data_IF_259301822463
#
_entry.id   IF_259301822463
#
_cell.length_a   1.000
_cell.length_b   1.000
_cell.length_c   1.000
_cell.angle_alpha   90.00
_cell.angle_beta   90.00
_cell.angle_gamma   90.00
#
_symmetry.space_group_name_H-M   'P 1'
#
loop_
_entity.id
_entity.type
_entity.pdbx_description
1 polymer ?
#
# COMPACT_ATOMS: atom_id res chain seq x y z
N UNK A 1 -15.55 6.24 -0.80
CA UNK A 1 -16.41 5.43 -0.13
C UNK A 1 -16.73 3.91 -0.52
N UNK A 2 -16.70 3.54 -1.44
CA UNK A 2 -16.82 2.16 -2.24
C UNK A 2 -15.48 1.36 -1.72
N UNK A 3 -14.71 1.33 -1.50
CA UNK A 3 -13.48 1.31 -1.15
C UNK A 3 -13.57 0.80 0.32
N UNK A 4 -13.98 1.83 1.06
CA UNK A 4 -13.91 1.58 2.62
C UNK A 4 -15.35 0.64 2.94
N UNK A 5 -16.76 0.57 2.15
CA UNK A 5 -17.65 -0.56 1.88
C UNK A 5 -17.34 -1.99 1.29
N UNK A 6 -16.00 -2.43 0.58
CA UNK A 6 -15.93 -3.35 -0.08
C UNK A 6 -14.94 -3.57 1.06
N UNK A 7 -14.10 -3.58 1.72
CA UNK A 7 -13.21 -3.72 3.07
C UNK A 7 -14.03 -4.30 4.13
N UNK A 8 -15.27 -3.47 4.64
CA UNK A 8 -16.46 -3.83 5.34
C UNK A 8 -17.05 -4.97 4.82
N UNK A 9 -17.45 -5.30 3.71
CA UNK A 9 -17.92 -6.37 3.04
C UNK A 9 -17.06 -8.05 3.45
N UNK A 10 -16.40 -7.63 3.20
CA UNK A 10 -14.64 -8.82 2.89
C UNK A 10 -14.30 -8.94 4.55
N UNK A 11 -14.36 -8.27 5.17
CA UNK A 11 -13.82 -8.45 6.71
C UNK A 11 -14.48 -9.83 7.72
N UNK A 12 -15.15 -10.46 6.82
CA UNK A 12 -16.13 -11.63 7.69
C UNK A 12 -14.93 -12.48 6.95
N UNK A 13 -14.64 -12.88 6.15
CA UNK A 13 -13.57 -14.41 5.38
C UNK A 13 -12.40 -14.50 4.72
N UNK A 14 -11.51 -13.79 4.93
CA UNK A 14 -10.50 -13.65 3.78
C UNK A 14 -8.98 -12.96 5.07
N UNK A 15 -9.67 -12.30 5.83
CA UNK A 15 -8.98 -12.06 7.03
C UNK A 15 -7.75 -12.29 7.90
N UNK A 16 -6.58 -11.85 7.29
CA UNK A 16 -5.19 -12.79 8.01
C UNK A 16 -4.59 -11.33 8.81
N UNK A 17 -4.66 -12.06 10.30
CA UNK A 17 -3.80 -10.94 11.44
C UNK A 17 -2.37 -11.68 11.09
N UNK A 18 -1.58 -10.49 10.72
CA UNK A 18 0.11 -10.70 10.34
C UNK A 18 1.09 -10.03 11.79
N UNK A 19 1.25 -11.36 12.33
CA UNK A 19 2.27 -11.00 13.28
C UNK A 19 3.21 -11.67 13.07
N UNK A 20 4.38 -10.68 12.89
CA UNK A 20 6.48 -11.23 13.20
C UNK A 20 6.58 -9.95 13.32
N UNK A 21 8.13 -10.46 13.24
CA UNK A 21 9.11 -9.19 14.10
C UNK A 21 8.99 -7.85 13.50
N UNK A 22 8.56 -8.20 12.04
CA UNK A 22 8.78 -6.65 11.14
C UNK A 22 7.61 -6.16 10.94
N UNK A 23 6.26 -6.92 11.15
CA UNK A 23 4.69 -6.40 10.66
C UNK A 23 3.64 -7.07 12.02
N UNK A 24 2.77 -6.20 11.90
CA UNK A 24 1.88 -5.98 13.25
C UNK A 24 0.17 -5.65 12.31
N UNK A 25 -0.36 -5.90 11.19
CA UNK A 25 -1.59 -5.33 10.83
C UNK A 25 -2.64 -6.70 10.57
N UNK A 26 -3.62 -6.06 10.45
CA UNK A 26 -4.79 -6.96 9.62
C UNK A 26 -4.90 -6.80 8.34
N UNK A 27 -4.70 -8.02 7.17
CA UNK A 27 -4.44 -7.96 5.75
C UNK A 27 -6.25 -8.52 5.27
N UNK A 28 -6.38 -7.95 4.52
CA UNK A 28 -7.48 -8.07 3.87
C UNK A 28 -6.88 -8.46 1.85
N UNK A 29 -6.37 -9.53 1.87
CA UNK A 29 -6.17 -9.78 -0.20
C UNK A 29 -7.02 -9.56 -0.90
N UNK A 30 -7.30 -8.73 -2.11
CA UNK A 30 -8.35 -9.02 -2.74
C UNK A 30 -8.33 -9.64 -3.99
N UNK A 31 -9.30 -10.56 -4.28
CA UNK A 31 -9.07 -11.89 -5.53
C UNK A 31 -9.44 -10.61 -6.88
N UNK A 32 -8.19 -11.22 -7.91
CA UNK A 32 -7.84 -9.87 -8.89
C UNK A 32 -9.41 -10.45 -9.95
N UNK A 33 -9.91 -11.35 -9.80
CA UNK A 33 -11.24 -11.24 -10.57
C UNK A 33 -12.52 -11.10 -9.99
N UNK A 34 -12.94 -10.81 -9.05
CA UNK A 34 -13.97 -10.48 -8.60
C UNK A 34 -13.67 -8.77 -8.06
N UNK A 35 -12.78 -8.13 -7.81
CA UNK A 35 -12.75 -6.72 -8.15
C UNK A 35 -11.86 -6.65 -8.88
N UNK A 36 -12.53 -6.47 -10.22
CA UNK A 36 -11.22 -6.04 -11.39
C UNK A 36 -11.36 -4.14 -11.60
N UNK A 37 -12.61 -3.68 -11.14
CA UNK A 37 -12.72 -2.11 -10.81
C UNK A 37 -11.41 -1.68 -9.79
N UNK A 38 -11.52 -2.47 -8.66
CA UNK A 38 -9.92 -1.92 -7.80
C UNK A 38 -8.62 -2.25 -8.51
N UNK A 39 -8.64 -2.96 -9.06
CA UNK A 39 -7.02 -3.67 -10.16
C UNK A 39 -7.32 -2.50 -10.82
N UNK A 40 -8.20 -1.78 -11.95
CA UNK A 40 -7.69 -0.69 -12.94
C UNK A 40 -7.75 0.42 -12.18
N UNK A 41 -8.19 1.08 -11.27
CA UNK A 41 -8.02 1.91 -10.49
C UNK A 41 -6.92 2.01 -10.35
N UNK A 42 -6.12 1.28 -9.12
CA UNK A 42 -4.49 1.26 -8.76
C UNK A 42 -4.20 1.28 -10.26
N UNK A 43 -3.86 0.40 -11.33
CA UNK A 43 -3.36 0.66 -12.64
C UNK A 43 -3.68 1.61 -13.32
N UNK A 44 -4.57 2.58 -13.54
CA UNK A 44 -4.77 3.98 -13.79
C UNK A 44 -3.83 5.08 -12.82
N UNK A 45 -3.89 4.72 -11.50
CA UNK A 45 -3.12 5.58 -10.93
C UNK A 45 -1.66 5.18 -10.78
N UNK A 46 -1.33 4.36 -10.98
CA UNK A 46 0.16 4.16 -11.12
C UNK A 46 0.66 4.50 -12.58
N UNK A 47 -0.15 4.19 -13.35
CA UNK A 47 -0.08 4.81 -15.01
C UNK A 47 0.41 6.22 -14.68
N UNK A 48 -0.45 7.00 -14.13
CA UNK A 48 -0.40 8.37 -14.43
C UNK A 48 0.97 8.87 -13.21
N UNK A 49 1.36 8.32 -12.47
CA UNK A 49 2.47 8.76 -11.63
C UNK A 49 3.64 7.82 -12.55
N UNK A 50 3.32 6.91 -13.44
CA UNK A 50 4.51 6.83 -13.76
C UNK A 50 5.03 7.61 -15.32
N UNK A 51 3.76 7.93 -16.06
CA UNK A 51 4.22 9.04 -17.12
C UNK A 51 4.45 10.34 -16.74
N UNK A 52 4.13 10.82 -15.71
CA UNK A 52 4.37 12.26 -15.03
C UNK A 52 5.96 12.07 -14.48
N UNK A 53 6.68 10.50 -13.86
CA UNK A 53 7.73 11.12 -13.10
C UNK A 53 8.67 9.32 -13.59
N UNK A 54 8.45 8.48 -13.21
CA UNK A 54 8.65 7.30 -13.29
C UNK A 54 9.73 6.72 -14.18
N UNK A 55 8.50 6.47 -15.24
CA UNK A 55 8.67 5.92 -17.08
C UNK A 55 9.27 4.44 -16.78
N UNK A 56 9.03 3.80 -15.73
CA UNK A 56 8.78 2.26 -15.90
C UNK A 56 8.37 1.55 -16.92
N UNK A 57 8.59 0.31 -17.91
CA UNK A 57 7.79 -0.36 -18.42
C UNK A 57 6.53 -1.38 -16.90
N UNK A 58 5.33 -0.94 -16.91
CA UNK A 58 4.18 -1.54 -16.24
C UNK A 58 3.60 -2.22 -17.35
N UNK A 59 3.06 -3.32 -16.93
CA UNK A 59 1.92 -4.10 -17.98
C UNK A 59 0.75 -4.68 -17.16
N UNK A 60 0.85 -5.09 -15.46
CA UNK A 60 0.08 -5.48 -14.83
C UNK A 60 -0.02 -5.01 -13.39
N UNK A 61 -1.04 -5.46 -12.79
CA UNK A 61 -1.21 -5.61 -11.14
C UNK A 61 -0.37 -7.04 -10.17
N UNK A 62 0.00 -6.94 -9.34
CA UNK A 62 0.26 -8.43 -9.12
C UNK A 62 -0.96 -8.28 -7.88
N UNK A 63 -1.25 -7.49 -6.97
CA UNK A 63 -2.39 -7.89 -6.43
C UNK A 63 -2.98 -6.62 -5.73
N UNK A 64 -3.93 -6.66 -5.07
CA UNK A 64 -4.33 -5.16 -3.63
C UNK A 64 -5.01 -6.14 -2.77
N UNK A 65 -4.46 -5.10 -1.76
CA UNK A 65 -4.77 -5.43 -0.62
C UNK A 65 -4.85 -4.36 0.36
N UNK A 66 -6.19 -4.37 1.56
CA UNK A 66 -6.58 -3.61 2.34
C UNK A 66 -5.23 -3.72 3.43
N UNK A 67 -4.81 -3.20 4.37
CA UNK A 67 -4.30 -2.80 5.63
C UNK A 67 -4.74 -2.19 6.88
N UNK A 68 -5.00 -2.70 7.70
CA UNK A 68 -5.75 -2.37 9.21
C UNK A 68 -4.87 -2.15 9.80
N UNK A 69 -4.20 -1.46 9.98
CA UNK A 69 -3.32 -1.39 11.50
C UNK A 69 -3.90 -0.54 12.81
N UNK A 70 -4.01 -1.52 13.98
CA UNK A 70 -4.77 -1.07 15.04
C UNK A 70 -4.21 -0.75 15.84
N UNK A 71 -4.32 0.55 17.08
CA UNK A 71 -3.76 0.44 18.36
C UNK A 71 -3.76 -0.42 19.15
N UNK A 72 -4.52 -1.54 19.49
CA UNK A 72 -4.21 -2.85 20.62
C UNK A 72 -3.23 -3.31 20.33
N UNK A 73 -2.81 -3.37 19.41
CA UNK A 73 -1.40 -4.11 18.97
C UNK A 73 -0.02 -3.40 18.11
N UNK A 74 -0.32 -2.07 18.56
CA UNK A 74 0.39 -0.76 18.18
C UNK A 74 0.94 -1.36 16.31
N UNK A 75 -0.06 -1.74 16.10
CA UNK A 75 -0.24 -2.07 14.21
C UNK A 75 1.10 -0.94 13.50
N UNK A 76 1.97 -2.00 12.95
CA UNK A 76 3.18 -0.77 12.26
C UNK A 76 3.26 -2.14 10.87
N UNK A 77 4.50 -1.78 10.58
CA UNK A 77 5.26 -2.24 9.56
C UNK A 77 6.91 -1.45 9.34
N UNK A 78 7.53 -2.40 10.07
CA UNK A 78 9.02 -1.69 9.90
C UNK A 78 9.95 -1.35 8.47
N UNK A 79 10.95 -0.72 8.24
CA UNK A 79 11.54 0.03 7.37
C UNK A 79 11.77 -2.15 6.18
N UNK A 80 11.17 -1.76 5.07
CA UNK A 80 11.30 -2.82 3.92
C UNK A 80 11.20 -2.25 2.60
N UNK A 81 11.20 -2.78 1.51
CA UNK A 81 11.09 -3.28 0.29
C UNK A 81 9.73 -3.49 -0.55
N UNK A 82 8.95 -3.04 -1.00
CA UNK A 82 7.94 -3.79 -1.66
C UNK A 82 8.52 -4.58 -3.18
N UNK A 83 9.87 -4.10 -3.41
CA UNK A 83 10.43 -5.00 -4.66
C UNK A 83 10.91 -6.94 -4.03
N UNK A 84 10.21 -7.53 -4.61
CA UNK A 84 10.61 -9.04 -4.79
C UNK A 84 11.62 -9.47 -6.21
N UNK A 85 12.87 -9.38 -5.96
CA UNK A 85 13.63 -9.59 -7.05
C UNK A 85 14.94 -10.49 -6.89
N UNK A 86 15.42 -10.63 -5.48
CA UNK A 86 16.80 -11.56 -5.57
C UNK A 86 16.67 -12.88 -5.56
N UNK A 87 15.55 -13.40 -4.86
CA UNK A 87 15.13 -14.72 -4.93
C UNK A 87 14.97 -15.45 -6.31
N UNK A 88 16.02 -16.51 -6.39
CA UNK A 88 15.78 -17.42 -7.31
C UNK A 88 14.32 -17.98 -8.10
N UNK A 89 13.25 -17.03 -8.13
CA UNK A 89 11.91 -17.67 -8.29
C UNK A 89 12.02 -17.22 -9.79
N UNK A 90 11.55 -18.12 -10.58
CA UNK A 90 11.41 -17.51 -12.15
C UNK A 90 10.41 -16.41 -12.41
N UNK A 91 10.06 -15.83 -11.64
CA UNK A 91 8.56 -14.76 -12.26
C UNK A 91 9.23 -13.66 -12.45
N UNK A 92 8.70 -13.81 -14.05
CA UNK A 92 9.10 -12.87 -14.87
C UNK A 92 8.79 -11.42 -14.77
N UNK A 93 7.79 -11.20 -13.71
CA UNK A 93 7.05 -9.41 -13.58
C UNK A 93 7.38 -9.42 -12.40
N UNK A 94 8.14 -7.93 -12.13
CA UNK A 94 8.92 -7.72 -10.79
C UNK A 94 7.84 -6.21 -10.37
N UNK A 95 7.53 -5.89 -9.29
CA UNK A 95 6.95 -4.81 -9.04
C UNK A 95 7.83 -3.78 -9.11
N UNK A 96 7.54 -3.03 -9.64
CA UNK A 96 7.90 -1.65 -10.03
C UNK A 96 7.38 -0.66 -9.47
N UNK A 97 5.91 -0.32 -9.17
CA UNK A 97 5.54 1.20 -8.54
C UNK A 97 4.31 0.72 -7.17
N UNK A 98 4.52 0.80 -6.15
CA UNK A 98 3.72 1.06 -5.01
C UNK A 98 2.70 1.90 -4.88
N UNK A 99 1.15 1.95 -4.92
CA UNK A 99 0.44 2.26 -5.17
C UNK A 99 -0.33 2.74 -3.60
N UNK A 100 -0.55 3.21 -3.02
CA UNK A 100 -0.71 3.22 -1.33
C UNK A 100 -2.13 4.41 -1.51
N UNK A 101 -3.17 4.35 -0.89
CA UNK A 101 -4.68 4.79 -0.77
C UNK A 101 -4.94 5.10 0.57
N UNK A 102 -4.71 5.72 1.30
CA UNK A 102 -5.57 6.69 2.16
C UNK A 102 -6.87 6.38 2.63
N UNK A 103 -7.04 5.53 3.55
CA UNK A 103 -8.85 4.89 3.74
C UNK A 103 -9.57 5.63 5.09
N UNK A 104 -8.32 6.00 5.92
CA UNK A 104 -8.88 6.83 7.10
C UNK A 104 -8.81 8.22 7.10
N UNK A 105 -9.89 8.54 8.14
CA UNK A 105 -9.69 10.55 8.40
C UNK A 105 -8.48 10.51 9.08
N UNK A 106 -7.67 11.41 9.07
CA UNK A 106 -6.25 11.92 10.10
C UNK A 106 -6.95 12.23 11.19
N UNK A 107 -8.32 12.21 11.96
CA UNK A 107 -8.45 12.39 13.12
C UNK A 107 -9.25 11.21 13.96
N UNK A 108 -9.45 9.78 13.15
CA UNK A 108 -9.78 8.59 13.23
C UNK A 108 -8.08 7.95 14.01
N UNK A 109 -7.03 8.17 14.28
CA UNK A 109 -5.95 7.40 14.72
C UNK A 109 -4.70 9.02 14.65
N UNK A 110 -4.05 8.18 15.66
CA UNK A 110 -2.46 8.61 16.14
C UNK A 110 -1.53 8.14 15.53
N UNK A 111 -0.13 8.19 15.24
CA UNK A 111 1.08 7.51 14.17
C UNK A 111 0.53 7.03 13.12
N UNK A 112 0.91 5.73 12.86
CA UNK A 112 0.52 5.00 11.25
C UNK A 112 1.29 5.57 10.40
N UNK A 113 1.77 6.44 10.39
CA UNK A 113 2.63 7.68 9.65
C UNK A 113 3.68 6.41 8.40
N UNK A 114 2.85 6.82 7.04
CA UNK A 114 3.68 6.39 5.94
C UNK A 114 5.23 6.60 5.45
N UNK A 115 6.17 6.66 6.20
CA UNK A 115 7.43 7.16 5.65
C UNK A 115 8.36 6.37 4.92
N UNK A 116 8.54 7.26 3.51
CA UNK A 116 9.74 6.74 2.49
C UNK A 116 11.12 7.52 2.91
N UNK A 117 12.16 6.11 3.04
CA UNK A 117 13.21 6.64 3.48
C UNK A 117 14.21 8.02 2.40
N UNK A 118 14.45 8.52 2.38
CA UNK A 118 15.41 9.55 2.18
C UNK A 118 14.55 10.74 1.17
N UNK A 119 13.24 10.75 2.28
CA UNK A 119 12.23 11.40 1.60
C UNK A 119 12.00 12.89 2.45
N UNK A 120 12.25 14.17 1.41
CA UNK A 120 12.18 15.51 2.08
C UNK A 120 11.40 15.93 2.24
N UNK A 121 9.99 15.81 2.81
CA UNK A 121 8.52 15.88 2.12
C UNK A 121 8.47 17.46 3.49
N UNK A 122 7.74 18.18 3.04
CA UNK A 122 7.22 19.37 3.78
C UNK A 122 6.48 18.81 5.19
N UNK A 123 5.80 19.80 5.65
CA UNK A 123 4.83 19.64 6.67
C UNK A 123 3.56 19.81 6.03
N UNK A 124 3.18 20.66 4.53
CA UNK A 124 1.89 20.29 3.90
C UNK A 124 1.99 19.06 3.56
N UNK A 125 3.19 18.63 2.66
CA UNK A 125 2.84 17.60 1.65
C UNK A 125 2.40 16.35 3.13
N UNK A 126 3.30 16.52 4.30
CA UNK A 126 3.23 15.20 4.69
C UNK A 126 1.58 14.94 5.28
N UNK A 127 1.06 16.66 5.38
CA UNK A 127 -0.49 16.97 6.04
C UNK A 127 -1.31 16.23 4.91
N UNK A 128 -1.13 16.38 3.48
CA UNK A 128 -1.78 15.91 2.54
C UNK A 128 -2.23 14.33 2.45
N UNK A 129 -0.82 13.75 2.89
CA UNK A 129 -1.01 11.85 2.91
C UNK A 129 -1.57 11.92 3.89
N UNK A 130 -2.17 12.28 5.05
CA UNK A 130 -2.85 11.67 5.84
C UNK A 130 -4.41 11.75 5.13
N UNK A 131 -4.76 12.48 4.52
CA UNK A 131 -6.15 13.14 4.44
C UNK A 131 -6.79 11.19 3.74
N UNK A 132 -8.20 11.71 3.95
CA UNK A 132 -8.51 10.49 3.22
C UNK A 132 -8.58 10.37 1.88
N UNK A 133 -8.88 9.69 1.09
CA UNK A 133 -8.16 9.72 -0.44
C UNK A 133 -7.18 9.96 -1.29
N UNK A 134 -6.08 10.58 -0.32
CA UNK A 134 -5.27 10.54 -0.67
C UNK A 134 -3.82 9.42 -1.06
N UNK A 135 -3.17 9.66 -2.30
CA UNK A 135 -2.49 8.40 -3.11
C UNK A 135 -1.25 8.90 -3.33
N UNK A 136 -0.94 8.13 -3.11
CA UNK A 136 0.91 8.62 -2.38
C UNK A 136 1.75 7.07 -3.42
N UNK A 137 2.29 7.32 -4.07
CA UNK A 137 3.07 6.21 -5.37
C UNK A 137 4.50 6.47 -5.11
N UNK A 138 5.10 5.61 -4.83
CA UNK A 138 6.86 5.30 -4.98
C UNK A 138 7.34 4.12 -5.57
N UNK A 139 8.45 3.89 -6.19
CA UNK A 139 8.89 2.94 -6.61
C UNK A 139 9.02 2.04 -5.55
N UNK A 140 9.04 0.70 -5.85
CA UNK A 140 8.79 -0.54 -4.97
C UNK A 140 10.18 -0.79 -4.49
N UNK A 141 10.91 -0.43 -4.66
CA UNK A 141 12.45 -0.91 -3.87
C UNK A 141 12.85 0.56 -3.49
N UNK A 142 12.49 1.34 -3.18
CA UNK A 142 12.00 2.22 -1.75
C UNK A 142 11.37 2.22 -0.20
N UNK A 143 12.92 1.99 0.37
CA UNK A 143 12.80 1.56 1.45
C UNK A 143 11.30 2.53 2.23
N UNK A 144 10.48 1.80 2.99
CA UNK A 144 9.57 2.77 3.72
C UNK A 144 8.63 1.72 4.68
N UNK A 145 8.20 2.64 5.90
CA UNK A 145 7.60 2.33 7.02
C UNK A 145 6.42 2.70 6.69
N UNK A 146 5.61 1.85 8.22
CA UNK A 146 4.14 2.45 8.74
C UNK A 146 4.77 2.50 10.32
N UNK A 147 4.83 3.70 10.72
CA UNK A 147 5.23 3.92 12.28
C UNK A 147 3.88 2.99 12.91
N UNK A 148 4.18 2.88 14.39
CA UNK A 148 2.93 2.32 15.83
C UNK A 148 1.80 3.31 15.53
N UNK A 149 0.40 2.48 15.14
CA UNK A 149 -0.51 3.14 15.34
C UNK A 149 -0.64 3.30 17.02
N UNK A 150 -0.37 5.17 17.66
CA UNK A 150 -0.67 5.06 18.93
C UNK A 150 -2.43 5.14 19.67
N UNK A 151 -3.13 5.29 18.45
CA UNK A 151 -4.44 5.55 19.36
C UNK A 151 -5.41 5.37 17.65
N UNK A 152 -6.43 4.88 18.04
CA UNK A 152 -7.83 4.24 16.99
C UNK A 152 -7.20 3.61 16.03
N UNK A 153 -7.77 3.84 14.71
CA UNK A 153 -7.05 2.24 13.46
C UNK A 153 -6.75 3.50 12.23
N UNK A 154 -5.26 2.85 11.47
CA UNK A 154 -5.49 3.10 10.16
C UNK A 154 -5.83 2.44 9.19
N UNK A 155 -7.04 2.60 8.27
CA UNK A 155 -7.00 1.69 7.22
C UNK A 155 -6.37 2.30 5.90
N UNK A 156 -5.78 1.61 5.22
CA UNK A 156 -5.22 1.82 3.85
C UNK A 156 -5.51 0.88 2.62
N UNK A 157 -5.61 1.06 1.20
CA UNK A 157 -5.59 0.14 0.44
C UNK A 157 -3.41 0.12 -0.61
N UNK A 158 -3.35 -1.11 -0.52
CA UNK A 158 -2.29 -0.99 -1.45
C UNK A 158 -2.02 -1.96 -2.87
N UNK A 159 -1.65 -1.41 -3.60
CA UNK A 159 -1.37 -2.19 -4.78
C UNK A 159 -0.47 -2.10 -5.65
N UNK A 160 0.25 -3.29 -6.48
CA UNK A 160 1.85 -2.92 -7.27
C UNK A 160 1.41 -3.13 -8.44
N UNK A 161 2.10 -2.15 -9.16
CA UNK A 161 2.05 -1.61 -10.05
C UNK A 161 3.29 -3.25 -10.76
N UNK A 162 3.15 -3.80 -11.79
CA UNK A 162 4.45 -4.65 -12.17
C UNK A 162 4.81 -4.59 -13.78
N UNK A 163 5.63 -5.15 -13.86
CA UNK A 163 6.52 -5.00 -15.14
C UNK A 163 7.88 -5.99 -15.44
N UNK A 164 7.96 -6.31 -16.66
CA UNK A 164 9.06 -7.05 -16.91
C UNK A 164 10.46 -6.50 -15.65
N UNK A 165 11.39 -7.77 -15.80
CA UNK A 165 12.34 -7.46 -15.52
C UNK A 165 13.37 -6.74 -15.60
N UNK A 166 13.81 -5.82 -14.77
CA UNK A 166 14.81 -4.80 -15.04
C UNK A 166 16.59 -5.39 -16.10
N UNK A 167 16.07 -4.54 -17.55
CA UNK A 167 17.33 -4.97 -18.46
C UNK A 167 18.73 -4.51 -18.09
#
# INVERSE_FOLDING_TARGET
DRLVSVHSALASNDVEHKVSANRTSTTTTLDNSQHKDINDLIYSLASKANNDTYGFHIDDIDYCQFNLYDEKDAGHHKWHIDFKGFEETQEIKKRKISVVIQLSEPTEYEGGELQLKYSNYTKQQKSDMLKKGSVITFPSFVEHRVTPVTKGKRLSLIGWATGNAWN
#
